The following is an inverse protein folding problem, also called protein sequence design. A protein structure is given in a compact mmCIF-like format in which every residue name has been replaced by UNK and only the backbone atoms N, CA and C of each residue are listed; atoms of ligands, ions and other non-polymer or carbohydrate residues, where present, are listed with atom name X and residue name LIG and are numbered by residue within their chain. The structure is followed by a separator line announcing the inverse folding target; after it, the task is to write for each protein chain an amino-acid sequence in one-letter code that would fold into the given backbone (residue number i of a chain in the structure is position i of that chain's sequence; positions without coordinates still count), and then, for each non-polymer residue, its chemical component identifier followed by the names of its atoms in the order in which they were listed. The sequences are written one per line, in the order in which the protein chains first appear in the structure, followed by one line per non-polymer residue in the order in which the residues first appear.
data_IF_639407097406
#
_entry.id   IF_639407097406
#
_cell.length_a   1.000
_cell.length_b   1.000
_cell.length_c   1.000
_cell.angle_alpha   90.00
_cell.angle_beta   90.00
_cell.angle_gamma   90.00
#
_symmetry.space_group_name_H-M   'P 1'
#
loop_
_entity.id
_entity.type
_entity.pdbx_description
1 polymer ?
#
# COMPACT_ATOMS: atom_id res chain seq x y z
N UNK A 1 22.52 -31.89 -36.86
CA UNK A 1 23.81 -31.49 -35.96
C UNK A 1 23.52 -30.05 -36.26
N UNK A 2 22.91 -29.65 -34.75
CA UNK A 2 23.97 -29.95 -33.08
C UNK A 2 24.42 -28.11 -33.19
N UNK A 3 23.89 -27.46 -31.92
CA UNK A 3 23.87 -27.42 -30.29
C UNK A 3 23.22 -26.45 -29.94
N UNK A 4 23.01 -26.79 -28.21
CA UNK A 4 22.20 -26.80 -27.27
C UNK A 4 22.99 -25.39 -26.16
N UNK A 5 22.23 -24.71 -25.39
CA UNK A 5 22.74 -24.14 -24.33
C UNK A 5 23.56 -22.88 -24.49
N UNK A 6 23.43 -21.84 -24.16
CA UNK A 6 23.69 -20.74 -22.74
C UNK A 6 22.77 -20.56 -22.01
N UNK A 7 22.01 -21.07 -20.87
CA UNK A 7 21.81 -20.75 -19.62
C UNK A 7 22.77 -20.09 -18.76
N UNK A 8 22.02 -18.46 -18.03
CA UNK A 8 23.09 -17.80 -16.94
C UNK A 8 22.85 -16.61 -16.92
N UNK A 9 22.37 -15.78 -16.28
CA UNK A 9 22.64 -15.66 -15.13
C UNK A 9 21.50 -15.67 -13.97
N UNK A 10 21.03 -16.09 -13.02
CA UNK A 10 20.38 -16.07 -11.45
C UNK A 10 21.63 -15.04 -10.87
N UNK A 11 21.38 -14.17 -10.41
CA UNK A 11 22.13 -13.75 -8.69
C UNK A 11 20.66 -13.27 -8.08
N UNK A 12 20.19 -14.49 -7.38
CA UNK A 12 20.88 -14.63 -5.77
C UNK A 12 21.09 -13.70 -5.00
N UNK A 13 20.51 -12.89 -4.62
CA UNK A 13 20.87 -11.99 -3.32
C UNK A 13 19.71 -12.48 -1.92
N UNK A 14 20.59 -13.60 -1.47
CA UNK A 14 20.74 -13.84 -0.65
C UNK A 14 20.82 -13.21 1.36
N UNK A 15 19.95 -12.60 1.82
CA UNK A 15 20.24 -12.60 3.30
C UNK A 15 21.05 -12.26 4.26
N UNK A 16 20.82 -11.56 4.98
CA UNK A 16 21.16 -11.18 6.50
C UNK A 16 20.31 -9.85 6.98
N UNK A 17 19.84 -10.13 7.87
CA UNK A 17 19.15 -10.69 9.51
C UNK A 17 17.95 -9.44 9.85
N UNK A 18 17.02 -10.42 10.69
CA UNK A 18 16.41 -9.81 11.86
C UNK A 18 15.16 -9.95 11.83
N UNK A 19 14.48 -11.25 12.30
CA UNK A 19 13.11 -11.19 12.22
C UNK A 19 12.66 -10.63 13.58
N UNK A 20 11.17 -9.59 12.43
CA UNK A 20 9.87 -9.28 12.91
C UNK A 20 8.52 -10.08 12.28
N UNK A 21 7.75 -10.19 12.65
CA UNK A 21 6.43 -11.17 12.77
C UNK A 21 5.34 -10.13 11.87
N UNK A 22 4.70 -10.75 10.92
CA UNK A 22 3.78 -9.77 10.24
C UNK A 22 3.96 -8.65 9.91
N UNK A 23 4.07 -8.35 8.16
CA UNK A 23 3.79 -7.99 7.52
C UNK A 23 3.95 -7.90 5.58
N UNK A 24 2.91 -7.34 5.15
CA UNK A 24 2.59 -7.63 4.20
C UNK A 24 3.40 -7.40 3.24
N UNK A 25 3.51 -8.54 1.53
CA UNK A 25 3.70 -8.09 0.57
C UNK A 25 4.11 -6.76 0.02
N UNK A 26 4.96 -5.71 -0.04
CA UNK A 26 5.22 -5.23 -0.68
C UNK A 26 5.40 -4.95 -2.12
N UNK A 27 4.90 -4.72 -3.37
CA UNK A 27 5.52 -4.96 -4.64
C UNK A 27 5.81 -3.60 -5.05
N UNK A 28 6.96 -2.70 -5.37
CA UNK A 28 6.86 -1.98 -5.84
C UNK A 28 7.55 -1.83 -7.35
N UNK A 29 6.69 -1.31 -8.03
CA UNK A 29 6.85 -1.64 -9.73
C UNK A 29 6.96 0.16 -10.19
N UNK A 30 8.21 0.07 -11.01
CA UNK A 30 8.50 1.19 -11.96
C UNK A 30 8.11 1.42 -12.94
N UNK A 31 7.07 2.53 -13.09
CA UNK A 31 6.72 3.08 -14.24
C UNK A 31 7.28 4.33 -14.91
N UNK A 32 7.89 4.25 -16.26
CA UNK A 32 8.82 5.42 -16.99
C UNK A 32 7.97 6.90 -16.45
N UNK A 33 8.22 8.01 -16.15
CA UNK A 33 7.90 9.13 -15.33
C UNK A 33 8.32 9.54 -14.54
N UNK A 34 8.26 10.79 -13.91
CA UNK A 34 8.87 11.26 -12.78
C UNK A 34 8.86 9.60 -11.51
N UNK A 35 9.67 9.91 -10.93
CA UNK A 35 9.81 8.59 -9.76
C UNK A 35 8.83 8.37 -9.18
N UNK A 36 7.57 7.80 -9.64
CA UNK A 36 6.31 7.34 -9.14
C UNK A 36 6.48 6.18 -8.01
N UNK A 37 5.74 6.29 -6.45
CA UNK A 37 6.49 5.26 -6.15
C UNK A 37 4.65 4.71 -5.97
N UNK A 38 4.23 3.79 -6.26
CA UNK A 38 2.87 3.26 -5.46
C UNK A 38 3.53 2.37 -4.63
N UNK A 39 2.98 2.86 -3.25
CA UNK A 39 2.94 1.88 -1.80
C UNK A 39 1.46 1.08 -1.71
N UNK A 40 1.88 -0.06 -1.96
CA UNK A 40 0.47 -0.98 -1.28
C UNK A 40 0.82 -1.92 -0.27
N UNK A 41 -0.49 -1.83 0.72
CA UNK A 41 -0.72 -3.12 2.11
C UNK A 41 -2.46 -3.65 1.86
N UNK A 42 -1.53 -4.87 2.36
CA UNK A 42 -2.93 -5.32 3.15
C UNK A 42 -3.66 -4.64 4.76
N UNK A 43 -5.09 -4.47 4.48
CA UNK A 43 -5.51 -4.27 6.06
C UNK A 43 -6.66 -5.10 6.22
N UNK A 44 -6.89 -4.77 7.54
CA UNK A 44 -7.84 -6.27 8.16
C UNK A 44 -9.04 -5.16 8.73
N UNK A 45 -10.03 -5.20 8.20
CA UNK A 45 -10.96 -4.15 8.96
C UNK A 45 -11.83 -5.10 9.84
N UNK A 46 -11.99 -5.13 10.84
CA UNK A 46 -13.35 -5.45 11.63
C UNK A 46 -14.44 -5.18 11.38
N UNK A 47 -15.64 -5.40 11.72
CA UNK A 47 -16.78 -5.39 11.98
C UNK A 47 -17.18 -3.89 12.85
N UNK A 48 -17.13 -2.96 11.97
CA UNK A 48 -17.25 -1.69 12.95
C UNK A 48 -16.62 -0.51 11.83
N UNK A 49 -15.71 0.33 12.49
CA UNK A 49 -15.01 1.49 11.78
C UNK A 49 -13.58 1.39 12.01
N UNK A 50 -12.70 1.17 11.17
CA UNK A 50 -11.01 1.59 11.20
C UNK A 50 -10.53 2.78 10.40
N UNK A 51 -9.89 3.55 11.40
CA UNK A 51 -8.86 4.65 10.54
C UNK A 51 -7.72 3.81 10.44
N UNK A 52 -6.75 4.13 9.23
CA UNK A 52 -5.89 3.96 8.51
C UNK A 52 -4.98 4.79 7.71
N UNK A 53 -4.08 4.48 7.82
CA UNK A 53 -3.64 5.01 6.68
C UNK A 53 -2.10 4.36 5.60
N UNK A 54 -1.46 4.82 4.55
CA UNK A 54 -0.84 3.57 4.19
C UNK A 54 0.30 5.16 3.88
N UNK A 55 1.76 5.06 3.89
CA UNK A 55 2.66 6.17 4.38
C UNK A 55 3.57 6.10 3.04
N UNK A 56 3.89 6.90 2.45
CA UNK A 56 5.52 7.15 1.38
C UNK A 56 7.07 6.98 2.26
N UNK A 57 7.45 6.29 0.96
CA UNK A 57 8.73 6.20 1.45
C UNK A 57 9.18 7.52 2.03
N UNK A 58 10.49 7.15 2.74
CA UNK A 58 11.30 8.58 3.25
C UNK A 58 11.79 9.34 1.96
N UNK A 59 11.58 11.10 1.79
CA UNK A 59 11.93 11.84 0.93
C UNK A 59 10.86 12.08 -0.24
N UNK A 60 9.44 11.72 -0.10
CA UNK A 60 8.55 11.54 -0.54
C UNK A 60 7.14 12.02 0.11
N UNK A 61 6.36 12.49 -0.92
CA UNK A 61 5.33 13.47 -0.35
C UNK A 61 3.89 12.47 -1.13
N UNK A 62 2.88 11.97 -0.54
CA UNK A 62 1.48 11.71 -1.13
C UNK A 62 0.67 12.66 -1.77
N UNK A 63 0.63 11.81 -3.06
CA UNK A 63 -0.62 12.77 -4.08
C UNK A 63 -1.53 12.38 -4.55
N UNK A 64 -1.55 10.92 -3.76
CA UNK A 64 -3.28 10.23 -4.62
C UNK A 64 -3.20 9.12 -3.42
N UNK A 65 -4.08 8.26 -3.90
CA UNK A 65 -4.31 7.13 -3.16
C UNK A 65 -6.01 6.47 -2.73
N UNK A 66 -5.98 5.41 -2.86
CA UNK A 66 -7.16 4.44 -2.97
C UNK A 66 -7.05 2.94 -2.06
N UNK A 67 -8.33 2.36 -2.32
CA UNK A 67 -8.27 1.23 -1.81
C UNK A 67 -9.29 0.20 -2.85
N UNK A 68 -9.00 -1.49 -2.41
CA UNK A 68 -9.55 -2.20 -3.14
C UNK A 68 -9.88 -2.83 -2.28
N UNK A 69 -11.66 -3.83 -2.50
CA UNK A 69 -11.66 -4.72 -1.64
C UNK A 69 -12.21 -5.89 -2.42
N UNK A 70 -11.76 -6.87 -2.69
CA UNK A 70 -11.63 -8.31 -3.29
C UNK A 70 -13.17 -9.53 -3.00
N UNK A 71 -13.77 -8.65 -2.12
CA UNK A 71 -14.23 -9.73 -1.35
C UNK A 71 -15.91 -9.70 -1.74
N UNK A 72 -16.69 -9.94 -1.02
CA UNK A 72 -18.46 -9.95 -1.79
C UNK A 72 -19.16 -8.46 -1.51
N UNK A 73 -19.41 -8.08 -2.93
CA UNK A 73 -20.29 -7.22 -2.83
C UNK A 73 -21.60 -7.04 -2.95
N UNK A 74 -22.05 -7.32 -1.33
CA UNK A 74 -23.10 -7.51 -0.79
C UNK A 74 -23.97 -5.52 -1.16
N UNK A 75 -25.16 -5.33 -1.80
CA UNK A 75 -25.85 -4.01 -1.89
C UNK A 75 -25.86 -3.56 -0.99
N UNK A 76 -26.94 -4.24 -0.08
CA UNK A 76 -27.76 -4.29 1.32
C UNK A 76 -26.59 -3.53 2.28
N UNK A 77 -25.32 -4.48 2.70
CA UNK A 77 -24.64 -3.78 3.05
C UNK A 77 -22.89 -3.59 2.70
N UNK A 78 -22.74 -2.75 2.16
CA UNK A 78 -21.58 -2.25 1.34
C UNK A 78 -20.62 -1.69 2.42
N UNK A 79 -19.27 -2.19 1.52
CA UNK A 79 -17.90 -1.53 2.72
C UNK A 79 -18.11 0.38 2.50
N UNK A 80 -18.11 0.88 3.11
CA UNK A 80 -17.85 2.52 2.59
C UNK A 80 -16.69 2.90 3.14
N UNK A 81 -16.01 3.72 2.02
CA UNK A 81 -14.98 4.96 2.95
C UNK A 81 -15.59 6.08 2.46
N UNK A 82 -15.26 6.46 3.71
CA UNK A 82 -15.70 8.58 3.77
C UNK A 82 -14.06 9.40 3.62
N UNK A 83 -13.14 8.73 4.01
CA UNK A 83 -12.08 10.11 3.74
C UNK A 83 -11.21 9.48 2.74
N UNK A 84 -10.24 10.05 1.97
CA UNK A 84 -9.55 9.64 0.69
C UNK A 84 -9.02 10.85 0.86
N UNK A 85 -7.86 10.74 2.03
CA UNK A 85 -7.16 12.52 1.59
C UNK A 85 -5.33 12.45 2.05
N UNK A 86 -4.65 13.27 1.70
CA UNK A 86 -3.45 13.60 2.35
C UNK A 86 -3.31 13.85 3.55
N UNK A 87 -2.71 13.06 4.59
CA UNK A 87 -2.20 13.19 5.61
C UNK A 87 -0.69 13.59 5.92
N UNK A 88 -0.35 13.87 7.26
CA UNK A 88 0.83 14.19 7.70
C UNK A 88 1.31 13.49 8.67
N UNK A 89 1.99 12.56 8.92
CA UNK A 89 2.60 11.83 10.15
C UNK A 89 3.33 12.98 10.93
N UNK A 90 4.28 13.71 10.77
CA UNK A 90 4.74 14.41 11.60
C UNK A 90 4.18 15.75 12.46
N UNK A 91 4.08 15.91 13.41
CA UNK A 91 3.80 16.81 14.18
C UNK A 91 4.30 18.07 13.61
N UNK A 92 5.14 18.15 12.67
CA UNK A 92 6.45 19.49 12.55
C UNK A 92 5.35 20.80 11.64
N UNK A 93 5.30 21.65 12.12
CA UNK A 93 4.30 22.72 11.32
C UNK A 93 4.85 22.67 10.13
N UNK A 94 4.06 22.73 8.96
CA UNK A 94 4.97 22.87 7.63
C UNK A 94 5.35 21.48 6.39
N UNK A 95 5.17 20.62 7.50
CA UNK A 95 5.86 18.96 7.31
C UNK A 95 4.41 18.86 5.82
N UNK A 96 5.32 18.01 5.25
CA UNK A 96 4.58 17.95 3.87
C UNK A 96 4.30 16.68 4.41
N UNK A 97 2.67 16.12 3.35
CA UNK A 97 1.70 15.32 3.54
C UNK A 97 2.73 13.77 2.98
N UNK A 98 2.89 13.04 3.70
CA UNK A 98 3.41 12.15 3.31
C UNK A 98 2.82 10.68 3.64
N UNK A 99 1.49 10.64 3.77
CA UNK A 99 0.57 9.61 3.93
C UNK A 99 -0.94 9.98 3.21
N UNK A 100 -1.51 8.81 3.45
CA UNK A 100 -3.11 8.45 2.41
C UNK A 100 -4.02 7.97 3.79
N UNK A 101 -4.72 9.02 4.11
CA UNK A 101 -6.15 8.71 5.56
C UNK A 101 -7.01 7.97 4.72
N UNK A 102 -7.26 6.49 5.12
CA UNK A 102 -8.48 6.18 5.02
C UNK A 102 -9.29 5.84 6.00
N UNK A 103 -10.77 6.06 6.15
CA UNK A 103 -11.97 5.68 6.92
C UNK A 103 -12.82 4.32 6.92
N UNK A 104 -12.25 3.46 7.69
CA UNK A 104 -14.01 2.36 6.57
C UNK A 104 -14.60 2.53 7.72
N UNK A 105 -15.91 1.71 7.01
CA UNK A 105 -16.97 1.78 7.59
C UNK A 105 -17.65 0.13 7.22
N UNK A 106 -17.65 -0.88 7.78
CA UNK A 106 -17.81 -2.70 7.76
C UNK A 106 -18.88 -2.75 8.10
N UNK A 107 -19.59 -2.94 7.96
CA UNK A 107 -21.20 -3.54 8.34
C UNK A 107 -21.31 -4.99 8.16
N UNK A 108 -20.40 -5.90 7.39
CA UNK A 108 -20.14 -7.22 7.61
C UNK A 108 -19.75 -7.90 9.01
N UNK A 109 -20.77 -9.00 9.32
CA UNK A 109 -20.33 -9.61 10.80
C UNK A 109 -19.20 -10.12 10.46
N UNK A 110 -18.33 -10.36 9.72
CA UNK A 110 -16.35 -10.55 9.50
C UNK A 110 -15.77 -9.32 9.17
N UNK A 111 -14.80 -10.06 9.76
CA UNK A 111 -13.58 -9.16 9.50
C UNK A 111 -13.13 -9.31 7.96
N UNK A 112 -12.86 -8.18 6.73
CA UNK A 112 -12.73 -8.26 5.47
C UNK A 112 -11.15 -7.78 5.26
N UNK A 113 -10.30 -8.27 4.56
CA UNK A 113 -9.18 -7.45 4.22
C UNK A 113 -9.52 -6.81 2.78
N UNK A 114 -8.45 -5.19 2.58
CA UNK A 114 -8.93 -4.28 2.46
C UNK A 114 -7.46 -4.20 1.40
N UNK A 115 -7.41 -3.85 0.40
CA UNK A 115 -5.85 -3.42 0.00
C UNK A 115 -5.98 -2.07 -0.79
N UNK A 116 -5.36 -1.45 0.42
CA UNK A 116 -5.38 -0.10 0.41
C UNK A 116 -3.71 0.52 -0.31
N UNK A 117 -3.68 1.33 -0.91
CA UNK A 117 -2.50 2.36 -1.68
C UNK A 117 -2.85 4.01 -1.42
N UNK A 118 -1.39 4.08 -1.66
CA UNK A 118 -0.54 5.77 -1.69
C UNK A 118 -0.02 5.69 -3.14
N UNK A 119 -0.09 7.01 -3.52
CA UNK A 119 0.81 7.41 -5.28
C UNK A 119 1.83 8.15 -4.37
N UNK A 120 3.02 7.98 -4.63
CA UNK A 120 3.95 9.12 -3.92
C UNK A 120 4.98 9.68 -5.14
N UNK A 121 5.59 10.97 -4.80
CA UNK A 121 6.58 11.44 -5.76
C UNK A 121 7.36 12.05 -4.56
N UNK A 122 8.72 12.48 -5.18
CA UNK A 122 9.91 12.71 -4.39
C UNK A 122 9.60 14.20 -4.20
N UNK A 123 10.04 14.62 -3.04
CA UNK A 123 10.43 15.99 -2.42
C UNK A 123 11.00 16.81 -3.73
N UNK A 124 10.91 17.86 -3.96
CA UNK A 124 11.92 18.42 -4.65
C UNK A 124 12.92 19.36 -4.21
#
# INVERSE_FOLDING_TARGET
MGRISRFGLVAAGVVVGGALVWGGVAAAGRLSGPALTVVKESRQVPKGYLSTNVVCPEEQHAIGGGYAYHGDHDLENPVTVEVNAPETTSDKPGSVADAWGLFFLNPKNKTITVEVSVICVPIG
#
